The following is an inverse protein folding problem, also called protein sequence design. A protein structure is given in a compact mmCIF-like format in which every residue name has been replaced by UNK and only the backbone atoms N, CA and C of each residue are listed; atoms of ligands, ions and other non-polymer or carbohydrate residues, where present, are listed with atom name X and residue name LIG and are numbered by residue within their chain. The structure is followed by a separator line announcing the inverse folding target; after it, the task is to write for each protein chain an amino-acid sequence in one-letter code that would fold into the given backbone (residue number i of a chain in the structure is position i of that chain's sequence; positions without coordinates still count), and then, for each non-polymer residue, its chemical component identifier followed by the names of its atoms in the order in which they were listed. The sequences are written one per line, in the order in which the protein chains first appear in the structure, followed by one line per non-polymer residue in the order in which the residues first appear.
data_IF_330229252828
#
_entry.id   IF_330229252828
#
_cell.length_a   1.000
_cell.length_b   1.000
_cell.length_c   1.000
_cell.angle_alpha   90.00
_cell.angle_beta   90.00
_cell.angle_gamma   90.00
#
_symmetry.space_group_name_H-M   'P 1'
#
loop_
_entity.id
_entity.type
_entity.pdbx_description
1 polymer ?
#
# COMPACT_ATOMS: atom_id res chain seq x y z
N UNK A 1 4.72 9.56 -25.15
CA UNK A 1 4.75 10.70 -23.61
C UNK A 1 6.01 9.47 -22.99
N UNK A 2 6.91 9.88 -22.40
CA UNK A 2 7.86 8.67 -21.75
C UNK A 2 7.34 7.75 -20.68
N UNK A 3 7.13 6.55 -21.49
CA UNK A 3 7.00 5.21 -19.87
C UNK A 3 7.80 5.13 -19.62
N UNK A 4 8.74 6.18 -18.79
CA UNK A 4 9.56 5.57 -17.81
C UNK A 4 8.31 4.83 -16.67
N UNK A 5 8.63 3.59 -16.53
CA UNK A 5 8.30 2.60 -15.27
C UNK A 5 8.89 3.75 -13.76
N UNK A 6 8.45 3.94 -13.17
CA UNK A 6 9.02 4.37 -11.42
C UNK A 6 9.38 3.17 -10.91
N UNK A 7 10.06 2.64 -10.46
CA UNK A 7 10.82 1.45 -9.86
C UNK A 7 11.80 1.90 -8.64
N UNK A 8 11.15 2.62 -7.90
CA UNK A 8 11.52 3.18 -7.40
C UNK A 8 11.23 2.69 -5.48
N UNK A 9 9.99 1.26 -6.12
CA UNK A 9 9.80 0.92 -4.52
C UNK A 9 10.54 -0.92 -5.02
N UNK A 10 11.11 -1.21 -6.03
CA UNK A 10 11.54 -2.51 -6.82
C UNK A 10 12.27 -3.38 -5.46
N UNK A 11 13.11 -2.67 -4.64
CA UNK A 11 14.11 -2.85 -3.16
C UNK A 11 12.90 -3.82 -2.04
N UNK A 12 11.66 -2.95 -2.17
CA UNK A 12 10.86 -3.78 -1.05
C UNK A 12 10.83 -5.41 -1.39
N UNK A 13 10.60 -5.72 -3.01
CA UNK A 13 10.34 -7.10 -3.00
C UNK A 13 10.98 -7.70 -2.49
N UNK A 14 10.64 -8.83 -1.57
CA UNK A 14 11.64 -9.81 -0.37
C UNK A 14 12.17 -9.55 0.58
N UNK A 15 12.47 -8.28 0.93
CA UNK A 15 12.98 -7.47 1.60
C UNK A 15 12.19 -7.51 3.24
N UNK A 16 13.44 -8.18 4.21
CA UNK A 16 13.18 -8.42 5.78
C UNK A 16 12.64 -7.41 6.12
N UNK A 17 11.21 -7.76 7.16
CA UNK A 17 10.85 -6.47 7.56
C UNK A 17 11.62 -5.98 8.90
N UNK A 18 11.76 -4.69 9.10
CA UNK A 18 12.71 -4.11 10.43
C UNK A 18 12.05 -4.42 11.56
N UNK A 19 12.78 -5.26 12.52
CA UNK A 19 12.40 -5.71 13.96
C UNK A 19 12.44 -4.13 15.40
N UNK A 20 10.90 -3.94 15.75
CA UNK A 20 11.60 -3.02 17.05
C UNK A 20 11.25 -1.94 16.66
N UNK A 21 10.14 -1.63 16.05
CA UNK A 21 9.37 -0.46 15.47
C UNK A 21 8.02 -0.48 15.82
N UNK A 22 7.79 0.65 17.32
CA UNK A 22 6.33 0.62 17.45
C UNK A 22 5.47 1.17 16.19
N UNK A 23 4.87 1.06 15.96
CA UNK A 23 3.99 2.04 15.05
C UNK A 23 2.79 2.58 15.47
N UNK A 24 2.46 3.65 15.86
CA UNK A 24 0.90 4.15 16.93
C UNK A 24 0.15 4.07 16.09
N UNK A 25 -1.02 3.53 16.40
CA UNK A 25 -2.12 3.14 16.00
C UNK A 25 -3.74 3.31 16.21
N UNK A 26 -4.89 3.89 15.54
CA UNK A 26 -5.78 4.63 15.72
C UNK A 26 -6.11 3.57 16.56
N UNK A 27 -6.37 2.24 16.94
CA UNK A 27 -6.66 1.36 17.81
C UNK A 27 -6.27 2.25 19.41
N UNK A 28 -5.71 2.76 19.19
CA UNK A 28 -5.25 3.31 20.78
C UNK A 28 -3.92 2.19 21.51
N UNK A 29 -3.25 1.89 20.33
CA UNK A 29 -2.66 0.43 20.84
C UNK A 29 -1.36 0.81 19.88
N UNK A 30 0.28 0.22 19.99
CA UNK A 30 0.99 0.85 18.95
C UNK A 30 1.19 -0.97 18.21
N UNK A 31 1.76 -1.17 17.06
CA UNK A 31 1.91 -2.45 15.99
C UNK A 31 3.36 -2.17 15.54
N UNK A 32 4.06 -3.48 16.36
CA UNK A 32 5.34 -3.59 15.50
C UNK A 32 4.54 -4.93 14.13
N UNK A 33 5.65 -4.26 12.80
CA UNK A 33 4.84 -4.80 11.94
C UNK A 33 5.24 -6.15 11.30
N UNK A 34 6.30 -6.36 11.78
CA UNK A 34 7.69 -7.50 11.83
C UNK A 34 6.85 -8.61 12.83
N UNK A 35 6.93 -8.61 14.06
CA UNK A 35 6.28 -9.49 14.88
C UNK A 35 4.44 -9.79 14.41
N UNK A 36 4.25 -9.02 14.32
CA UNK A 36 2.64 -9.06 13.52
C UNK A 36 2.28 -10.30 12.51
N UNK A 37 3.45 -9.69 11.25
CA UNK A 37 3.52 -10.56 10.13
C UNK A 37 4.06 -12.19 10.54
N UNK A 38 4.40 -12.16 11.02
CA UNK A 38 4.54 -13.53 11.44
C UNK A 38 3.45 -14.75 12.08
N UNK A 39 2.52 -13.95 12.28
CA UNK A 39 1.44 -14.79 12.96
C UNK A 39 0.51 -14.12 11.92
N UNK A 40 0.20 -13.54 11.32
CA UNK A 40 -0.97 -12.95 9.96
C UNK A 40 -0.36 -12.11 9.07
N UNK A 41 -1.23 -12.57 7.73
CA UNK A 41 -1.03 -11.30 6.90
C UNK A 41 -1.30 -9.89 6.89
N UNK A 42 -0.18 -8.92 6.61
CA UNK A 42 -0.84 -8.16 6.41
C UNK A 42 -0.55 -6.72 5.74
N UNK A 43 -1.83 -6.36 4.62
CA UNK A 43 -2.25 -5.36 3.77
C UNK A 43 -1.71 -3.99 4.05
N UNK A 44 -0.68 -3.48 3.45
CA UNK A 44 -0.43 -2.15 4.07
C UNK A 44 -0.43 -0.91 3.07
N UNK A 45 -1.13 -0.13 3.04
CA UNK A 45 -1.74 0.59 2.30
C UNK A 45 -0.40 2.22 2.87
N UNK A 46 -0.19 2.06 2.30
CA UNK A 46 1.04 3.78 2.38
C UNK A 46 0.63 4.77 1.47
N UNK A 47 0.17 6.11 2.22
CA UNK A 47 -0.18 6.72 1.26
C UNK A 47 0.17 8.86 2.12
N UNK A 48 0.47 9.88 1.11
CA UNK A 48 1.12 10.97 1.21
C UNK A 48 0.34 11.18 2.62
N UNK A 49 -0.47 11.65 2.45
CA UNK A 49 -1.20 12.26 3.60
C UNK A 49 -3.01 12.39 3.51
N UNK A 50 -3.86 12.47 4.18
CA UNK A 50 -5.07 13.05 4.18
C UNK A 50 -5.51 14.28 4.94
N UNK A 51 -6.54 15.24 4.29
CA UNK A 51 -6.54 16.25 4.71
C UNK A 51 -7.13 16.47 6.35
N UNK A 52 -6.48 17.09 6.91
CA UNK A 52 -7.00 17.15 8.36
C UNK A 52 -7.57 18.72 9.30
N UNK A 53 -8.78 18.78 9.88
CA UNK A 53 -9.27 20.42 10.12
C UNK A 53 -8.01 20.82 11.05
N UNK A 54 -7.33 19.73 11.91
CA UNK A 54 -6.18 20.35 12.34
C UNK A 54 -4.80 21.18 11.89
N UNK A 55 -4.92 20.60 10.58
CA UNK A 55 -3.62 21.16 9.69
C UNK A 55 -4.18 21.58 8.48
N UNK A 56 -4.09 23.25 8.11
CA UNK A 56 -3.83 23.23 6.51
C UNK A 56 -3.13 22.27 5.77
N UNK A 57 -4.07 21.76 4.22
CA UNK A 57 -3.35 21.75 3.57
C UNK A 57 -2.29 22.35 2.65
N UNK A 58 -1.17 21.75 2.47
CA UNK A 58 -0.39 23.29 1.91
C UNK A 58 -0.70 23.47 0.49
N UNK A 59 -0.81 25.30 0.03
CA UNK A 59 -1.01 25.56 -1.13
C UNK A 59 -1.07 25.17 -2.71
N UNK A 60 0.39 24.25 -2.90
CA UNK A 60 0.93 23.83 -3.64
C UNK A 60 0.42 22.25 -4.10
N UNK A 61 -0.26 21.82 -2.94
CA UNK A 61 -0.43 20.01 -3.07
C UNK A 61 -1.52 19.41 -4.02
N UNK A 62 -2.24 20.39 -4.37
CA UNK A 62 -2.81 19.95 -5.57
C UNK A 62 -2.00 19.43 -6.62
N UNK A 63 -0.94 20.72 -6.71
CA UNK A 63 0.00 20.57 -8.42
C UNK A 63 1.22 19.42 -8.28
N UNK A 64 1.29 18.79 -7.39
CA UNK A 64 2.10 17.45 -6.71
C UNK A 64 1.82 16.62 -7.03
N UNK A 65 2.08 15.74 -8.54
CA UNK A 65 1.88 14.54 -9.12
C UNK A 65 1.88 13.29 -7.93
N UNK A 66 0.33 12.68 -7.62
CA UNK A 66 0.27 11.77 -6.69
C UNK A 66 -0.15 12.23 -5.21
N UNK A 67 -0.36 13.29 -4.98
CA UNK A 67 -0.05 13.99 -3.01
C UNK A 67 -1.88 13.67 -3.54
N UNK A 68 -2.57 13.94 -3.99
CA UNK A 68 -4.15 14.10 -3.82
C UNK A 68 -4.52 12.64 -3.72
N UNK A 69 -5.86 12.59 -3.60
CA UNK A 69 -6.96 11.10 -3.70
C UNK A 69 -6.31 10.46 -2.52
N UNK A 70 -5.80 10.65 -1.50
CA UNK A 70 -5.14 10.14 -0.21
C UNK A 70 -7.24 9.14 0.15
N UNK A 71 -7.92 10.23 0.02
CA UNK A 71 -9.00 10.36 0.76
C UNK A 71 -10.14 9.14 0.30
N UNK A 72 -9.72 9.13 -0.76
CA UNK A 72 -10.58 8.02 -2.13
C UNK A 72 -9.99 6.76 -2.41
N UNK A 73 -8.96 6.77 -1.94
CA UNK A 73 -8.11 5.59 -2.12
C UNK A 73 -8.68 4.41 -0.65
N UNK A 74 -8.42 5.45 0.78
CA UNK A 74 -9.15 4.89 2.35
C UNK A 74 -10.06 4.26 2.18
N UNK A 75 -11.14 5.20 1.60
CA UNK A 75 -12.53 4.54 1.48
C UNK A 75 -12.75 3.94 0.72
N UNK A 76 -11.67 3.73 -0.45
CA UNK A 76 -12.08 2.47 -1.44
C UNK A 76 -11.67 1.39 -0.88
N UNK A 77 -10.77 1.57 0.00
CA UNK A 77 -10.12 0.16 0.73
C UNK A 77 -11.60 -0.20 1.93
N UNK A 78 -12.06 0.55 2.50
CA UNK A 78 -12.79 0.26 3.27
C UNK A 78 -14.00 -0.53 3.05
N UNK A 79 -14.05 0.01 1.43
CA UNK A 79 -15.93 -0.44 1.09
C UNK A 79 -15.68 -2.03 0.39
N UNK A 80 -14.20 -2.43 0.47
CA UNK A 80 -13.86 -3.74 -0.34
C UNK A 80 -13.50 -4.59 0.97
N UNK A 81 -13.48 -4.37 2.12
CA UNK A 81 -13.10 -5.14 3.33
C UNK A 81 -13.66 -6.58 3.38
N UNK A 82 -14.64 -6.74 3.33
CA UNK A 82 -15.19 -7.65 3.14
C UNK A 82 -14.87 -8.60 2.33
N UNK A 83 -14.80 -8.36 0.91
CA UNK A 83 -14.08 -9.20 -0.11
C UNK A 83 -13.01 -9.51 0.18
N UNK A 84 -12.01 -8.28 0.78
CA UNK A 84 -10.43 -9.23 1.14
C UNK A 84 -10.70 -10.06 2.17
N UNK A 85 -11.52 -9.85 3.33
CA UNK A 85 -11.35 -10.87 4.52
C UNK A 85 -12.02 -12.23 3.72
N UNK A 86 -13.34 -12.08 3.01
CA UNK A 86 -13.43 -12.97 2.42
C UNK A 86 -12.25 -14.08 1.58
N UNK A 87 -11.77 -13.74 1.38
CA UNK A 87 -10.42 -14.47 0.64
C UNK A 87 -8.99 -14.78 1.11
N UNK A 88 -8.85 -14.01 2.53
CA UNK A 88 -8.12 -14.19 3.45
C UNK A 88 -8.69 -13.96 5.00
N UNK A 89 -9.49 -14.53 5.63
CA UNK A 89 -9.83 -14.42 6.93
C UNK A 89 -9.25 -13.89 8.16
N UNK A 90 -7.78 -14.18 7.83
CA UNK A 90 -7.02 -13.67 8.96
C UNK A 90 -6.69 -12.51 8.53
N UNK A 91 -6.09 -11.80 7.52
CA UNK A 91 -5.67 -10.51 7.14
C UNK A 91 -5.58 -9.82 7.57
N UNK A 92 -5.03 -9.07 8.52
CA UNK A 92 -5.18 -7.30 8.99
C UNK A 92 -4.59 -6.53 7.56
N UNK A 93 -5.59 -5.10 7.97
CA UNK A 93 -5.28 -4.21 7.31
C UNK A 93 -4.57 -3.05 7.79
N UNK A 94 -4.07 -2.22 7.26
CA UNK A 94 -3.88 -0.60 7.73
C UNK A 94 -3.87 0.30 6.64
N UNK A 95 -3.44 1.25 7.29
CA UNK A 95 -3.25 2.43 6.22
C UNK A 95 -2.01 2.82 6.97
N UNK A 96 -0.93 3.57 6.07
CA UNK A 96 0.45 4.01 6.80
C UNK A 96 0.36 5.46 6.15
N UNK A 97 0.78 6.21 7.07
CA UNK A 97 1.92 7.83 6.64
C UNK A 97 2.49 7.72 7.85
N UNK A 98 3.22 9.37 7.30
CA UNK A 98 4.18 9.98 8.08
C UNK A 98 3.32 11.24 8.75
N UNK A 99 1.74 11.03 8.70
CA UNK A 99 0.95 12.21 9.32
C UNK A 99 0.54 11.87 10.78
N UNK A 100 0.70 12.88 11.34
CA UNK A 100 0.65 12.92 12.94
C UNK A 100 -0.23 11.62 13.68
N UNK A 101 -0.25 11.31 14.41
CA UNK A 101 -0.97 10.17 14.92
C UNK A 101 -2.75 10.79 15.59
N UNK A 102 -2.32 11.89 16.13
CA UNK A 102 -3.90 12.88 16.30
C UNK A 102 -4.51 13.16 15.18
N UNK A 103 -3.90 13.57 14.03
CA UNK A 103 -4.51 13.72 12.89
C UNK A 103 -5.10 12.47 12.32
N UNK A 104 -4.45 11.29 12.20
CA UNK A 104 -4.71 9.92 12.14
C UNK A 104 -6.09 9.49 12.86
N UNK A 105 -6.43 9.67 13.94
CA UNK A 105 -7.38 9.25 14.97
C UNK A 105 -8.72 10.23 14.36
N UNK A 106 -8.65 11.48 13.85
CA UNK A 106 -9.64 12.48 13.45
C UNK A 106 -10.07 12.26 12.13
N UNK A 107 -8.65 11.68 11.11
CA UNK A 107 -9.22 10.98 9.91
C UNK A 107 -10.13 9.43 9.63
N UNK A 108 -9.79 8.70 10.63
CA UNK A 108 -10.28 7.45 11.11
C UNK A 108 -11.82 7.56 11.44
N UNK A 109 -12.03 8.54 12.45
CA UNK A 109 -13.20 9.18 12.77
C UNK A 109 -14.08 9.42 11.94
N UNK A 110 -13.25 10.61 11.00
CA UNK A 110 -14.50 11.29 10.19
C UNK A 110 -14.50 10.38 8.80
N UNK A 111 -13.86 9.51 8.20
CA UNK A 111 -14.11 8.77 7.40
C UNK A 111 -14.90 7.45 7.32
N UNK A 112 -14.77 7.16 8.73
CA UNK A 112 -15.74 5.31 8.95
C UNK A 112 -14.88 4.39 8.94
N UNK A 113 -13.67 4.71 8.74
CA UNK A 113 -13.13 3.46 8.57
C UNK A 113 -12.84 2.38 9.43
N UNK A 114 -13.15 1.18 8.73
CA UNK A 114 -12.93 -0.49 10.09
C UNK A 114 -11.83 -1.05 9.84
N UNK A 115 -10.83 -0.36 9.38
CA UNK A 115 -9.49 -0.68 9.21
C UNK A 115 -8.21 0.88 10.64
N UNK A 116 -6.99 0.27 11.16
CA UNK A 116 -6.79 0.96 11.84
C UNK A 116 -5.61 1.60 10.96
N UNK A 117 -5.40 3.24 11.34
CA UNK A 117 -4.18 3.88 10.67
C UNK A 117 -3.02 3.53 11.54
N UNK A 118 -2.14 3.45 10.93
CA UNK A 118 -0.51 3.65 11.95
C UNK A 118 0.32 4.79 11.35
N UNK A 119 1.01 5.43 12.14
CA UNK A 119 1.61 6.65 12.16
C UNK A 119 2.96 6.44 12.56
N UNK A 120 3.86 6.27 10.85
CA UNK A 120 4.99 6.84 10.96
C UNK A 120 5.86 7.93 11.02
N UNK A 121 5.57 9.16 12.07
CA UNK A 121 5.60 10.30 12.47
C UNK A 121 6.99 10.41 12.45
N UNK A 122 7.53 10.14 13.28
CA UNK A 122 9.28 9.61 13.33
C UNK A 122 10.17 9.08 12.32
N UNK A 123 9.40 8.56 11.26
CA UNK A 123 10.04 8.37 10.00
C UNK A 123 10.94 6.85 9.91
N UNK A 124 10.84 6.01 11.17
CA UNK A 124 11.74 5.41 11.48
C UNK A 124 11.60 3.95 10.89
N UNK A 125 10.30 3.53 10.45
CA UNK A 125 10.04 2.57 9.02
C UNK A 125 10.53 3.17 7.68
N UNK A 126 10.05 4.07 7.31
CA UNK A 126 10.74 4.93 6.12
C UNK A 126 12.54 4.37 5.81
N UNK A 127 12.71 5.23 7.09
CA UNK A 127 14.33 5.29 7.06
C UNK A 127 14.81 3.77 6.61
N UNK A 128 14.24 2.73 7.26
CA UNK A 128 14.79 1.45 7.69
C UNK A 128 14.72 0.12 6.46
N UNK A 129 13.66 0.90 5.76
CA UNK A 129 13.18 0.17 4.37
C UNK A 129 13.36 1.03 3.27
N UNK A 130 14.19 2.11 3.21
CA UNK A 130 14.24 3.88 2.43
C UNK A 130 12.75 3.14 1.58
N UNK A 131 11.73 3.49 2.05
CA UNK A 131 10.47 3.97 1.86
C UNK A 131 10.08 5.28 0.58
N UNK A 132 9.94 4.83 -0.74
CA UNK A 132 10.39 5.92 -1.33
C UNK A 132 8.71 7.17 -1.05
N UNK A 133 9.39 8.40 -1.10
CA UNK A 133 8.77 9.42 -0.70
C UNK A 133 9.30 10.93 -1.37
N UNK A 134 8.52 11.84 -0.39
CA UNK A 134 8.70 13.69 -1.53
C UNK A 134 8.64 14.22 -0.16
N UNK A 135 9.54 15.64 -0.53
CA UNK A 135 9.21 16.37 0.37
C UNK A 135 8.35 17.44 0.15
N UNK A 136 7.23 18.81 0.91
CA UNK A 136 6.85 19.65 0.93
C UNK A 136 6.88 20.15 1.93
N UNK A 137 7.53 21.48 2.04
CA UNK A 137 7.24 22.53 3.29
C UNK A 137 7.82 21.68 4.23
N UNK A 138 9.45 21.24 4.43
CA UNK A 138 9.95 20.25 4.98
C UNK A 138 9.53 19.34 5.87
N UNK A 139 8.59 18.87 4.99
CA UNK A 139 7.44 17.54 5.44
C UNK A 139 7.76 16.48 4.79
N UNK A 140 7.96 15.77 4.96
CA UNK A 140 7.94 14.29 4.22
C UNK A 140 6.75 13.53 4.16
N UNK A 141 6.71 12.86 3.05
CA UNK A 141 5.67 11.95 2.62
C UNK A 141 6.05 10.94 1.72
N UNK A 142 5.13 9.70 1.65
CA UNK A 142 5.12 8.74 1.12
C UNK A 142 4.45 8.92 0.13
N UNK A 143 5.30 8.48 -0.91
CA UNK A 143 4.59 7.98 -2.25
C UNK A 143 3.68 6.66 -2.18
N UNK A 144 2.79 7.11 -2.34
CA UNK A 144 1.19 5.85 -2.65
C UNK A 144 1.75 4.16 -3.28
N UNK A 145 1.53 3.31 -2.15
CA UNK A 145 1.63 1.93 -2.47
C UNK A 145 0.67 0.99 -1.84
N UNK A 146 0.37 -0.10 -2.02
CA UNK A 146 0.99 -1.24 -1.56
C UNK A 146 1.38 -2.38 -1.24
N UNK A 147 1.50 -3.02 0.00
CA UNK A 147 2.29 -4.10 -0.01
C UNK A 147 2.01 -4.87 1.09
N UNK A 148 1.76 -6.20 0.80
CA UNK A 148 1.56 -7.25 1.17
C UNK A 148 2.97 -7.97 1.98
N UNK A 149 2.61 -8.29 3.66
CA UNK A 149 3.68 -8.13 4.10
C UNK A 149 3.20 -9.88 4.84
N UNK A 150 4.39 -10.94 4.83
CA UNK A 150 4.16 -12.21 5.14
C UNK A 150 4.95 -12.84 5.98
N UNK A 151 5.20 -13.88 7.52
CA UNK A 151 6.22 -13.78 7.62
C UNK A 151 7.49 -13.17 7.95
N UNK A 152 7.57 -12.38 8.31
CA UNK A 152 8.82 -11.01 8.67
C UNK A 152 8.98 -10.48 7.64
N UNK A 153 8.55 -10.58 5.87
CA UNK A 153 8.86 -9.99 5.07
C UNK A 153 8.02 -9.18 4.11
N UNK A 154 8.25 -8.57 3.31
CA UNK A 154 7.56 -7.89 2.27
C UNK A 154 7.55 -8.86 0.92
N UNK A 155 6.51 -9.18 0.92
CA UNK A 155 6.37 -10.90 -0.48
C UNK A 155 5.23 -9.96 -1.86
N UNK A 156 4.75 -8.62 -1.62
CA UNK A 156 3.92 -8.07 -2.68
C UNK A 156 4.35 -6.81 -2.70
N UNK A 157 4.50 -6.35 -3.92
CA UNK A 157 4.53 -4.51 -4.09
C UNK A 157 4.05 -4.09 -5.17
N UNK A 158 2.77 -3.38 -4.99
CA UNK A 158 2.41 -2.50 -5.71
C UNK A 158 2.09 -1.01 -5.99
N UNK A 159 3.30 -0.39 -7.00
CA UNK A 159 3.89 0.31 -7.09
C UNK A 159 4.27 0.84 -8.55
N UNK A 160 4.00 1.96 -8.90
CA UNK A 160 3.24 3.10 -8.10
C UNK A 160 1.61 2.98 -8.37
N UNK A 161 1.22 3.35 -7.36
CA UNK A 161 -0.57 3.23 -7.42
C UNK A 161 -1.40 4.32 -7.49
N UNK A 162 -2.09 4.33 -8.63
CA UNK A 162 -3.43 5.18 -8.88
C UNK A 162 -4.20 5.72 -7.94
N UNK A 163 -4.79 6.41 -7.90
CA UNK A 163 -5.91 6.44 -6.27
C UNK A 163 -6.99 6.03 -6.63
N UNK A 164 -7.39 6.13 -7.92
CA UNK A 164 -8.61 4.81 -8.49
C UNK A 164 -8.69 3.78 -8.76
N UNK A 165 -7.05 3.29 -8.99
CA UNK A 165 -7.24 1.49 -8.98
C UNK A 165 -6.36 0.96 -7.53
N UNK A 166 -6.77 2.07 -6.74
CA UNK A 166 -6.07 0.81 -5.39
C UNK A 166 -6.79 -0.51 -5.25
N UNK A 167 -8.22 -0.26 -4.85
CA UNK A 167 -8.96 -1.39 -4.50
C UNK A 167 -8.94 -2.72 -5.46
N UNK A 168 -8.83 -2.43 -6.73
CA UNK A 168 -8.62 -3.35 -8.02
C UNK A 168 -6.80 -3.83 -7.89
N UNK A 169 -6.60 -3.28 -8.09
CA UNK A 169 -5.19 -4.04 -7.48
C UNK A 169 -4.48 -4.98 -6.01
N UNK A 170 -5.52 -4.73 -5.24
CA UNK A 170 -5.38 -5.39 -3.78
C UNK A 170 -5.52 -6.45 -4.28
N UNK A 171 -6.77 -7.27 -4.94
CA UNK A 171 -7.16 -8.35 -5.29
C UNK A 171 -5.91 -8.63 -5.63
N UNK A 172 -5.08 -8.53 -6.80
CA UNK A 172 -4.06 -9.00 -7.50
C UNK A 172 -2.83 -9.56 -6.65
N UNK A 173 -3.03 -8.48 -5.23
CA UNK A 173 -1.81 -8.70 -4.53
C UNK A 173 -2.15 -10.22 -3.53
N UNK A 174 -3.27 -10.25 -3.64
CA UNK A 174 -3.84 -12.01 -2.42
C UNK A 174 -3.63 -12.85 -3.67
N UNK A 175 -3.10 -12.85 -4.91
CA UNK A 175 -3.48 -14.44 -5.42
C UNK A 175 -2.34 -15.14 -5.09
N UNK A 176 -3.20 -16.65 -4.63
CA UNK A 176 -2.18 -17.80 -4.24
C UNK A 176 -0.85 -17.56 -5.40
N UNK A 177 0.14 -18.71 -5.11
CA UNK A 177 0.97 -18.95 -6.09
C UNK A 177 0.44 -19.59 -7.05
N UNK A 178 -0.42 -20.25 -7.06
CA UNK A 178 -1.13 -21.18 -7.67
C UNK A 178 -1.81 -20.67 -8.84
N UNK A 179 -2.67 -19.69 -8.35
CA UNK A 179 -3.40 -18.60 -9.47
C UNK A 179 -2.50 -18.38 -10.53
N UNK A 180 -0.85 -17.29 -9.59
CA UNK A 180 -0.64 -16.75 -10.61
C UNK A 180 0.20 -17.85 -11.80
N UNK A 181 0.81 -18.84 -11.29
CA UNK A 181 1.25 -20.09 -12.07
C UNK A 181 0.32 -20.38 -13.19
N UNK A 182 -0.64 -20.44 -13.18
CA UNK A 182 -1.87 -20.64 -13.83
C UNK A 182 -2.13 -19.54 -14.93
N UNK A 183 -2.04 -18.79 -14.63
CA UNK A 183 -1.98 -17.11 -15.56
C UNK A 183 -0.51 -16.82 -16.54
N UNK A 184 0.22 -17.07 -15.61
CA UNK A 184 1.56 -17.38 -16.68
C UNK A 184 1.29 -18.55 -17.85
N UNK A 185 0.80 -19.73 -17.48
CA UNK A 185 0.43 -20.86 -18.20
C UNK A 185 0.14 -19.94 -19.33
N UNK A 186 -1.18 -20.01 -19.17
CA UNK A 186 -2.09 -19.24 -19.77
C UNK A 186 -1.56 -18.12 -20.92
N UNK A 187 -0.87 -17.39 -20.32
CA UNK A 187 -0.41 -16.01 -21.10
C UNK A 187 0.39 -16.86 -21.77
N UNK A 188 1.76 -17.71 -21.63
CA UNK A 188 2.18 -18.52 -22.43
C UNK A 188 1.79 -19.12 -23.50
N UNK A 189 0.79 -19.64 -23.35
CA UNK A 189 -0.25 -20.15 -24.25
C UNK A 189 -0.69 -19.86 -25.22
N UNK A 190 -1.27 -18.81 -24.84
CA UNK A 190 -2.32 -17.89 -26.04
C UNK A 190 -0.52 -16.37 -26.87
N UNK A 191 0.55 -16.57 -26.10
CA UNK A 191 1.29 -16.07 -27.29
C UNK A 191 1.49 -17.26 -27.92
N UNK A 192 2.36 -18.49 -27.60
CA UNK A 192 1.89 -19.48 -28.69
C UNK A 192 0.91 -19.80 -29.86
N UNK A 193 0.04 -19.70 -29.01
CA UNK A 193 -0.61 -20.00 -30.49
C UNK A 193 -1.00 -18.62 -31.26
N UNK A 194 -0.79 -17.36 -30.85
CA UNK A 194 -0.44 -15.92 -31.49
C UNK A 194 0.35 -16.28 -32.82
N UNK A 195 2.14 -16.61 -32.72
CA UNK A 195 2.74 -17.00 -32.96
C UNK A 195 2.78 -18.63 -34.01
N UNK A 196 1.69 -19.36 -34.02
CA UNK A 196 1.67 -20.55 -34.92
C UNK A 196 0.70 -19.80 -35.58
N UNK A 197 -0.29 -18.95 -35.27
CA UNK A 197 -1.43 -18.55 -36.43
C UNK A 197 -0.96 -17.35 -37.62
N UNK A 198 -0.04 -16.44 -36.85
CA UNK A 198 0.87 -16.22 -38.19
C UNK A 198 2.03 -16.95 -38.78
N UNK A 199 2.19 -17.49 -38.48
CA UNK A 199 3.24 -18.57 -39.30
C UNK A 199 2.37 -19.30 -40.25
N UNK A 200 1.24 -19.61 -40.39
CA UNK A 200 0.13 -20.13 -41.15
C UNK A 200 -0.55 -19.10 -42.20
N UNK A 201 -0.06 -17.89 -41.68
CA UNK A 201 -0.67 -16.69 -42.62
C UNK A 201 0.43 -16.02 -43.91
#
# INVERSE_FOLDING_TARGET
MSTTEDRAAFHLLGHPLPALIDLASTSGTTVDLFTLSLRSPIMLFLYPSTSSPLRPTPPTWSTIPGATGCTPHLTSVNSHLATLLAKEPELKIFGLSTQAHVEQQEAKTRLGLKFDLLSDEGEALREALDIPSFEVEGKRYFRRMTLLLRGGQITRVDYPVKAEEAAKSVEGLLRSEQELMDEVEARDAAAAAATKAQAQA
#
